data_IF_454151917161
#
_entry.id   IF_454151917161
#
_cell.length_a   1.000
_cell.length_b   1.000
_cell.length_c   1.000
_cell.angle_alpha   90.00
_cell.angle_beta   90.00
_cell.angle_gamma   90.00
#
_symmetry.space_group_name_H-M   'P 1'
#
loop_
_entity.id
_entity.type
_entity.pdbx_description
1 polymer ?
#
# COMPACT_ATOMS: atom_id res chain seq x y z
N UNK A 1 7.56 20.90 -12.51
CA UNK A 1 6.50 21.52 -12.96
C UNK A 1 5.22 20.46 -12.91
N UNK A 2 4.38 20.46 -12.00
CA UNK A 2 3.35 19.68 -11.22
C UNK A 2 2.44 19.97 -12.21
N UNK A 3 1.46 18.77 -12.92
CA UNK A 3 0.43 19.22 -13.73
C UNK A 3 -0.64 19.03 -12.72
N UNK A 4 -1.04 20.26 -12.97
CA UNK A 4 -2.53 20.77 -12.31
C UNK A 4 -3.13 19.48 -12.11
N UNK A 5 -3.73 19.07 -10.89
CA UNK A 5 -4.92 17.64 -10.66
C UNK A 5 -3.92 16.03 -10.90
N UNK A 6 -3.11 16.34 -11.10
CA UNK A 6 -2.20 15.08 -10.45
C UNK A 6 -1.37 14.89 -9.09
N UNK A 7 -2.45 14.29 -8.79
CA UNK A 7 -2.22 13.88 -6.98
C UNK A 7 -0.95 12.25 -7.15
N UNK A 8 -0.12 12.06 -6.06
CA UNK A 8 0.51 11.22 -5.85
C UNK A 8 0.33 10.30 -4.26
N UNK A 9 0.23 8.90 -4.34
CA UNK A 9 -0.21 8.65 -2.59
C UNK A 9 0.61 7.44 -2.64
N UNK A 10 0.81 7.31 -2.01
CA UNK A 10 1.27 5.84 -0.66
C UNK A 10 -0.03 5.40 0.07
N UNK A 11 -0.16 4.20 0.29
CA UNK A 11 -0.84 3.18 0.58
C UNK A 11 -0.36 2.67 1.94
N UNK A 12 -0.81 2.43 2.83
CA UNK A 12 -0.34 2.14 4.32
C UNK A 12 -1.80 1.25 4.43
N UNK A 13 -1.20 -0.25 4.60
CA UNK A 13 -1.57 -1.38 5.10
C UNK A 13 -0.80 -1.68 6.47
N UNK A 14 -1.71 -1.86 7.30
CA UNK A 14 -0.92 -2.75 8.98
C UNK A 14 -1.97 -2.96 9.83
N UNK A 15 -1.95 -3.67 10.65
CA UNK A 15 -2.35 -4.31 11.74
C UNK A 15 -1.96 -4.74 13.12
N UNK A 16 -2.84 -4.55 14.02
CA UNK A 16 -2.01 -4.29 15.43
C UNK A 16 -3.25 -4.81 16.50
N UNK A 17 -2.54 -5.03 17.35
CA UNK A 17 -3.79 -5.29 18.58
C UNK A 17 -4.69 -4.54 19.35
N UNK A 18 -5.92 -4.12 18.79
CA UNK A 18 -6.81 -3.07 19.57
C UNK A 18 -6.52 -3.15 21.06
N UNK A 19 -6.23 -4.12 21.85
CA UNK A 19 -6.39 -4.38 22.89
C UNK A 19 -4.62 -4.69 24.06
N UNK A 20 -4.44 -4.26 23.08
CA UNK A 20 -2.78 -3.77 23.67
C UNK A 20 -1.78 -5.23 24.26
N UNK A 21 -0.35 -5.86 24.51
CA UNK A 21 0.23 -6.55 24.49
C UNK A 21 -0.26 -7.47 25.36
N UNK A 22 -1.26 -7.64 26.17
CA UNK A 22 -1.51 -8.44 27.24
C UNK A 22 -2.72 -9.61 26.53
N UNK A 23 -3.46 -9.93 25.23
CA UNK A 23 -4.37 -10.28 24.96
C UNK A 23 -4.65 -10.39 23.54
N UNK A 24 -4.57 -10.97 22.60
CA UNK A 24 -4.87 -11.16 21.22
C UNK A 24 -6.63 -11.61 21.21
N UNK A 25 -7.13 -10.59 21.41
CA UNK A 25 -8.25 -10.52 21.22
C UNK A 25 -8.70 -9.65 20.03
N UNK A 26 -8.28 -8.72 19.39
CA UNK A 26 -8.65 -8.10 18.06
C UNK A 26 -7.65 -7.77 17.93
N UNK A 27 -7.04 -8.05 16.35
CA UNK A 27 -6.42 -7.48 15.37
C UNK A 27 -7.11 -6.43 14.77
N UNK A 28 -6.62 -5.31 14.66
CA UNK A 28 -7.74 -4.36 13.69
C UNK A 28 -6.41 -3.54 12.57
N UNK A 29 -7.05 -3.15 12.17
CA UNK A 29 -5.95 -2.22 10.90
C UNK A 29 -6.45 -1.13 10.20
N UNK A 30 -5.59 -0.29 10.04
CA UNK A 30 -6.01 0.87 9.15
C UNK A 30 -5.54 0.77 7.34
N UNK A 31 -6.78 0.91 6.76
CA UNK A 31 -5.94 1.29 5.00
C UNK A 31 -5.68 2.65 4.66
N UNK A 32 -4.75 3.23 4.86
CA UNK A 32 -4.58 4.44 4.42
C UNK A 32 -4.03 4.92 3.44
N UNK A 33 -4.32 6.38 2.90
CA UNK A 33 -4.03 7.32 1.55
C UNK A 33 -3.19 8.36 2.21
N UNK A 34 -1.95 8.03 2.06
CA UNK A 34 -1.51 9.89 2.20
C UNK A 34 -0.44 10.24 1.25
N UNK A 35 -1.01 11.81 0.72
CA UNK A 35 -0.44 12.37 -0.12
C UNK A 35 0.54 13.16 -0.34
N UNK A 36 1.08 12.07 -1.06
CA UNK A 36 2.85 12.63 -1.75
C UNK A 36 3.10 14.32 -2.02
N UNK A 37 2.14 14.67 -2.75
CA UNK A 37 2.48 16.10 -2.80
C UNK A 37 2.10 16.79 -1.80
N UNK A 38 1.88 16.20 -0.59
CA UNK A 38 2.09 17.24 0.22
C UNK A 38 3.95 17.59 1.11
N UNK A 39 3.71 18.81 1.79
CA UNK A 39 5.63 18.81 2.15
C UNK A 39 5.44 17.59 3.07
N UNK A 40 6.74 17.23 3.26
CA UNK A 40 6.83 15.76 4.14
C UNK A 40 6.78 16.12 5.57
N UNK A 41 6.77 17.38 5.87
CA UNK A 41 6.40 17.69 7.39
C UNK A 41 4.44 17.40 8.09
N UNK A 42 4.05 17.74 7.08
CA UNK A 42 2.54 17.80 6.40
C UNK A 42 1.86 16.38 6.29
N UNK A 43 2.64 15.66 5.77
CA UNK A 43 2.13 14.52 4.94
C UNK A 43 1.37 13.53 5.90
N UNK A 44 2.65 13.28 6.96
CA UNK A 44 1.99 12.49 8.04
C UNK A 44 1.22 13.21 9.32
N UNK A 45 0.71 13.95 9.43
CA UNK A 45 -0.03 14.33 10.05
C UNK A 45 -1.47 13.74 10.06
N UNK A 46 -2.33 13.40 11.48
CA UNK A 46 -3.35 12.46 11.62
C UNK A 46 -4.62 13.17 10.53
N UNK A 47 -4.74 14.52 10.92
CA UNK A 47 -5.52 15.41 9.98
C UNK A 47 -5.43 15.08 8.69
N UNK A 48 -4.42 14.93 8.19
CA UNK A 48 -4.02 14.75 6.45
C UNK A 48 -4.20 13.38 6.25
N UNK A 49 -4.45 12.19 6.63
CA UNK A 49 -4.38 10.80 6.36
C UNK A 49 -5.26 10.74 5.80
N UNK A 50 -5.88 9.71 4.79
CA UNK A 50 -7.27 9.66 4.09
C UNK A 50 -7.35 7.89 5.02
N UNK A 51 -8.22 7.83 5.60
CA UNK A 51 -8.33 6.58 5.77
C UNK A 51 -9.64 6.01 4.65
N UNK A 52 -9.48 4.68 4.09
CA UNK A 52 -10.18 4.62 3.27
C UNK A 52 -10.92 2.94 3.67
N UNK A 53 -10.08 2.11 4.47
CA UNK A 53 -11.11 1.18 5.05
C UNK A 53 -10.56 0.82 6.42
N UNK A 54 -11.29 -0.14 7.09
CA UNK A 54 -10.87 -0.59 8.49
C UNK A 54 -10.91 -1.92 8.17
N UNK A 55 -9.43 -2.46 8.49
CA UNK A 55 -9.54 -4.22 8.57
C UNK A 55 -10.09 -4.77 10.04
N UNK A 56 -11.40 -5.65 9.42
CA UNK A 56 -11.94 -6.14 10.99
C UNK A 56 -11.22 -7.06 11.26
N UNK A 57 -10.89 -7.01 12.86
CA UNK A 57 -10.30 -8.49 14.05
C UNK A 57 -11.74 -9.36 13.62
N UNK A 58 -11.37 -10.74 14.46
CA UNK A 58 -10.19 -10.57 15.86
C UNK A 58 -8.66 -10.69 15.23
N UNK A 59 -8.47 -11.46 13.81
CA UNK A 59 -7.14 -11.82 13.62
C UNK A 59 -6.66 -11.24 12.55
N UNK A 60 -5.35 -11.18 12.11
CA UNK A 60 -5.17 -10.16 10.59
C UNK A 60 -5.79 -11.57 9.47
N UNK A 61 -6.24 -10.50 8.44
CA UNK A 61 -6.92 -10.80 6.84
C UNK A 61 -5.53 -11.87 6.63
N UNK A 62 -6.17 -13.06 6.09
CA UNK A 62 -5.09 -13.81 4.96
C UNK A 62 -5.58 -13.05 3.45
N UNK A 63 -4.33 -13.21 2.72
CA UNK A 63 -4.16 -12.75 1.19
C UNK A 63 -5.48 -11.71 0.38
N UNK A 64 -6.34 -13.42 0.46
CA UNK A 64 -7.74 -13.15 -0.10
C UNK A 64 -8.70 -12.11 0.89
N UNK A 65 -8.72 -12.23 1.78
CA UNK A 65 -9.48 -11.28 2.94
C UNK A 65 -9.15 -9.79 2.24
N UNK A 66 -7.61 -9.72 2.10
CA UNK A 66 -7.15 -8.20 1.82
C UNK A 66 -7.68 -8.06 0.61
N UNK A 67 -7.60 -8.63 -0.09
CA UNK A 67 -8.07 -7.97 -1.65
C UNK A 67 -9.09 -8.12 -1.84
N UNK A 68 -10.12 -8.87 -0.64
CA UNK A 68 -12.15 -8.31 -1.17
C UNK A 68 -12.36 -6.58 -0.22
N UNK A 69 -11.19 -6.45 0.61
CA UNK A 69 -10.92 -5.56 1.23
C UNK A 69 -10.47 -4.16 0.60
N UNK A 70 -9.12 -4.60 -0.18
CA UNK A 70 -9.40 -3.64 -0.88
C UNK A 70 -9.99 -3.63 -2.72
N UNK A 71 -10.59 -4.07 -3.05
CA UNK A 71 -11.48 -4.18 -4.61
C UNK A 71 -12.06 -2.70 -4.70
N UNK A 72 -12.47 -2.40 -3.29
CA UNK A 72 -13.61 -1.34 -3.95
C UNK A 72 -13.02 0.41 -3.95
N UNK A 73 -11.60 -0.16 -3.04
CA UNK A 73 -10.44 0.93 -3.15
C UNK A 73 -9.55 0.85 -4.57
N UNK A 74 -9.66 -0.25 -5.40
CA UNK A 74 -8.60 -0.32 -6.39
C UNK A 74 -9.56 -0.17 -7.22
N UNK A 75 -10.63 -0.03 -7.25
CA UNK A 75 -11.87 0.29 -8.45
C UNK A 75 -12.13 1.54 -8.73
N UNK A 76 -11.70 2.09 -7.38
CA UNK A 76 -12.15 3.96 -7.56
C UNK A 76 -10.50 4.43 -8.38
N UNK A 77 -9.56 3.71 -7.57
CA UNK A 77 -7.85 4.49 -7.68
C UNK A 77 -7.67 4.13 -9.64
N UNK A 78 -8.50 2.55 -9.80
CA UNK A 78 -8.66 2.53 -11.55
C UNK A 78 -9.20 3.79 -12.17
N UNK A 79 -10.22 4.37 -11.79
CA UNK A 79 -11.01 5.32 -12.43
C UNK A 79 -10.30 6.45 -12.36
N UNK A 80 -9.66 7.37 -11.54
CA UNK A 80 -8.78 7.99 -10.83
C UNK A 80 -7.50 8.19 -11.50
N UNK A 81 -6.92 7.05 -12.11
CA UNK A 81 -5.68 7.16 -13.04
C UNK A 81 -5.91 7.21 -13.99
N UNK A 82 -7.05 6.86 -15.16
CA UNK A 82 -7.62 7.01 -16.41
C UNK A 82 -8.30 9.39 -16.41
N UNK A 83 -8.52 9.39 -15.20
CA UNK A 83 -9.03 11.29 -14.69
C UNK A 83 -10.50 10.91 -14.74
N UNK A 84 -10.71 12.11 -13.63
CA UNK A 84 -12.38 12.03 -12.85
C UNK A 84 -12.89 13.65 -13.12
N UNK A 85 -13.83 13.95 -13.70
CA UNK A 85 -13.78 15.33 -13.55
C UNK A 85 -14.86 15.84 -12.42
N UNK A 86 -14.32 16.38 -11.26
CA UNK A 86 -15.14 16.98 -10.28
C UNK A 86 -16.17 18.18 -10.21
N UNK A 87 -17.42 17.93 -9.82
CA UNK A 87 -18.07 19.27 -10.21
C UNK A 87 -17.53 20.14 -9.71
N UNK A 88 -17.57 21.77 -10.04
CA UNK A 88 -17.30 22.90 -9.42
C UNK A 88 -17.46 22.69 -7.62
N UNK A 89 -16.85 23.40 -7.02
CA UNK A 89 -16.79 23.56 -5.89
C UNK A 89 -17.48 24.91 -5.61
N UNK A 90 -17.33 25.56 -4.31
CA UNK A 90 -17.82 26.99 -3.93
C UNK A 90 -16.08 27.55 -4.42
N UNK A 91 -15.38 27.05 -3.82
CA UNK A 91 -13.83 27.52 -4.36
C UNK A 91 -13.56 27.43 -5.75
N UNK A 92 -13.81 26.80 -6.49
CA UNK A 92 -13.62 26.16 -8.18
C UNK A 92 -14.56 25.95 -9.31
N UNK A 93 -14.90 27.33 -9.92
CA UNK A 93 -16.37 27.84 -10.29
C UNK A 93 -16.46 26.77 -11.60
N UNK A 94 -15.14 26.20 -12.07
CA UNK A 94 -14.89 25.23 -13.32
C UNK A 94 -14.66 23.87 -12.60
N UNK A 95 -14.86 23.70 -11.98
CA UNK A 95 -14.66 22.08 -11.79
C UNK A 95 -13.21 21.23 -11.36
N UNK A 96 -13.27 20.55 -11.65
CA UNK A 96 -11.51 20.08 -11.23
C UNK A 96 -10.85 18.70 -11.93
N UNK A 97 -10.35 18.36 -12.89
CA UNK A 97 -9.69 17.66 -13.58
C UNK A 97 -8.55 17.11 -13.00
N UNK A 98 -9.36 15.46 -12.19
CA UNK A 98 -7.94 14.59 -11.27
C UNK A 98 -7.56 13.64 -11.66
N UNK A 99 -6.09 12.91 -11.95
CA UNK A 99 -5.54 12.16 -11.36
C UNK A 99 -5.03 11.40 -10.27
N UNK A 100 -5.03 10.35 -10.19
CA UNK A 100 -4.59 9.62 -9.04
C UNK A 100 -3.69 8.46 -9.33
N UNK A 101 -2.27 8.49 -8.86
CA UNK A 101 -1.63 7.40 -8.70
C UNK A 101 -0.71 6.95 -7.41
N UNK A 102 -0.87 5.33 -6.74
CA UNK A 102 -0.16 5.01 -6.21
C UNK A 102 0.71 4.50 -6.24
N UNK A 103 2.14 5.43 -5.57
CA UNK A 103 3.46 5.27 -5.92
C UNK A 103 4.38 4.15 -5.21
N UNK A 104 3.54 4.15 -3.86
CA UNK A 104 4.67 3.33 -2.91
C UNK A 104 3.50 2.69 -1.85
N UNK A 105 3.55 1.41 -1.79
CA UNK A 105 3.10 0.45 -0.48
C UNK A 105 3.72 0.76 0.61
N UNK A 106 3.37 1.48 1.87
CA UNK A 106 3.98 1.67 3.46
C UNK A 106 3.18 0.38 4.46
N UNK A 107 4.34 -0.40 4.46
CA UNK A 107 3.46 -1.39 5.68
C UNK A 107 4.68 -2.58 6.36
N UNK A 108 4.46 -3.69 7.00
CA UNK A 108 5.61 -4.36 7.88
C UNK A 108 5.99 -5.17 6.53
N UNK A 109 6.68 -6.17 7.01
CA UNK A 109 6.94 -7.15 5.99
C UNK A 109 6.02 -7.70 5.46
N UNK A 110 5.13 -8.45 6.41
CA UNK A 110 3.75 -9.28 6.33
C UNK A 110 3.04 -8.75 5.89
N UNK A 111 2.45 -7.39 6.03
CA UNK A 111 1.51 -6.82 4.83
C UNK A 111 1.54 -6.46 3.92
N UNK A 112 3.23 -6.41 3.75
CA UNK A 112 3.91 -5.85 2.58
C UNK A 112 3.32 -6.91 1.01
N UNK A 113 3.68 -8.11 1.83
CA UNK A 113 3.67 -9.75 0.99
C UNK A 113 2.56 -9.89 0.60
N UNK A 114 1.35 -9.61 1.29
CA UNK A 114 -0.20 -9.80 1.44
C UNK A 114 -1.00 -8.40 0.30
N UNK A 115 -0.18 -7.33 0.83
CA UNK A 115 -0.78 -6.12 -0.15
C UNK A 115 -0.28 -6.37 -2.09
N UNK A 116 1.09 -6.62 -2.12
CA UNK A 116 1.65 -6.82 -3.04
C UNK A 116 1.77 -7.94 -3.63
N UNK A 117 1.16 -9.21 -3.41
CA UNK A 117 1.00 -10.72 -3.81
C UNK A 117 2.47 -11.17 -3.82
N UNK A 118 3.10 -10.56 -3.42
CA UNK A 118 4.34 -11.93 -2.87
C UNK A 118 4.34 -13.13 -2.04
N UNK A 119 5.48 -13.50 -2.30
CA UNK A 119 5.56 -15.25 -1.64
C UNK A 119 5.98 -14.28 -0.50
N UNK A 120 4.96 -14.57 0.60
CA UNK A 120 4.93 -14.58 2.45
C UNK A 120 6.42 -14.78 2.60
N UNK A 121 7.32 -13.95 3.85
CA UNK A 121 7.90 -13.53 4.41
C UNK A 121 9.07 -15.21 5.23
N UNK A 122 8.09 -16.26 5.33
CA UNK A 122 8.38 -17.59 5.45
C UNK A 122 8.46 -18.19 4.35
N UNK A 123 8.91 -17.54 3.04
CA UNK A 123 9.02 -18.53 1.34
C UNK A 123 10.97 -18.32 1.49
N UNK A 124 11.09 -19.38 0.94
CA UNK A 124 12.35 -19.62 -0.12
C UNK A 124 13.02 -18.61 -0.72
N UNK A 125 12.19 -17.29 -0.98
CA UNK A 125 12.72 -16.21 -1.66
C UNK A 125 12.65 -14.55 -1.19
N UNK A 126 13.28 -14.78 0.01
CA UNK A 126 12.94 -13.62 1.16
C UNK A 126 13.06 -12.30 0.17
N UNK A 127 13.46 -11.98 -0.86
CA UNK A 127 13.86 -10.88 -1.67
C UNK A 127 12.95 -10.57 -2.39
N UNK A 128 12.73 -9.57 -2.32
CA UNK A 128 11.33 -8.73 -3.67
C UNK A 128 12.34 -8.65 -5.00
N UNK A 129 13.49 -8.30 -5.01
CA UNK A 129 14.02 -7.74 -6.18
C UNK A 129 14.88 -9.12 -6.82
N UNK A 130 15.59 -9.73 -6.21
CA UNK A 130 16.76 -10.44 -6.29
C UNK A 130 15.88 -11.86 -6.55
N UNK A 131 16.61 -13.05 -6.92
CA UNK A 131 16.43 -14.49 -6.68
C UNK A 131 17.03 -15.31 -6.13
N UNK A 132 17.48 -14.46 -4.78
CA UNK A 132 18.49 -15.51 -3.50
C UNK A 132 17.55 -16.40 -2.83
N UNK A 133 18.44 -17.43 -2.77
CA UNK A 133 17.18 -18.30 -1.58
C UNK A 133 18.25 -17.74 -0.34
N UNK A 134 17.33 -18.32 0.32
CA UNK A 134 16.93 -18.42 1.86
C UNK A 134 18.56 -19.03 2.45
N UNK A 135 18.91 -20.49 1.53
CA UNK A 135 20.34 -21.28 2.36
C UNK A 135 21.20 -20.33 1.92
N UNK A 136 21.37 -18.95 0.92
CA UNK A 136 22.18 -18.41 0.73
C UNK A 136 22.12 -17.20 0.84
N UNK A 137 21.59 -17.00 2.44
CA UNK A 137 21.67 -15.43 2.78
C UNK A 137 22.88 -14.59 2.92
N UNK A 138 23.79 -15.24 4.01
CA UNK A 138 24.87 -15.10 3.65
C UNK A 138 25.71 -14.74 2.82
N UNK A 139 25.42 -15.18 1.79
CA UNK A 139 26.46 -15.12 0.36
C UNK A 139 26.13 -13.78 -0.36
N UNK A 140 26.95 -13.28 0.25
CA UNK A 140 27.02 -11.43 -0.35
C UNK A 140 28.00 -11.53 -1.48
N UNK A 141 27.95 -11.09 -2.78
CA UNK A 141 28.59 -10.88 -3.91
C UNK A 141 28.23 -10.61 -5.24
N UNK A 142 28.58 -9.80 -6.39
CA UNK A 142 28.07 -9.33 -7.44
C UNK A 142 27.62 -10.32 -8.60
N UNK A 143 27.69 -11.86 -8.30
CA UNK A 143 27.52 -12.74 -8.75
C UNK A 143 26.03 -13.38 -8.45
N UNK A 144 25.40 -12.61 -7.00
CA UNK A 144 23.75 -13.16 -6.83
C UNK A 144 22.91 -12.32 -7.56
N UNK A 145 22.98 -11.28 -8.28
CA UNK A 145 21.86 -10.09 -8.73
C UNK A 145 21.59 -10.43 -9.58
N UNK A 146 20.76 -11.54 -10.03
CA UNK A 146 19.62 -11.72 -10.95
C UNK A 146 18.74 -11.45 -10.55
N UNK A 147 18.16 -10.11 -10.91
CA UNK A 147 16.91 -9.09 -11.14
C UNK A 147 15.87 -10.24 -11.31
N UNK A 148 14.68 -10.51 -10.65
CA UNK A 148 13.28 -11.30 -10.72
C UNK A 148 12.45 -10.46 -11.46
N UNK A 149 12.38 -11.39 -12.50
CA UNK A 149 11.21 -10.52 -13.43
C UNK A 149 9.87 -10.94 -12.52
N UNK A 150 8.92 -10.00 -12.77
CA UNK A 150 7.12 -9.80 -12.53
C UNK A 150 6.71 -11.60 -12.44
N UNK A 151 7.25 -12.11 -13.32
CA UNK A 151 6.32 -13.70 -13.84
C UNK A 151 6.87 -14.69 -12.98
N UNK A 152 8.12 -13.99 -12.17
CA UNK A 152 8.83 -15.18 -11.34
C UNK A 152 8.47 -14.33 -9.54
N UNK A 153 7.78 -13.67 -9.72
CA UNK A 153 7.51 -12.88 -8.50
C UNK A 153 5.85 -13.61 -7.70
N UNK A 154 5.68 -14.24 -8.55
CA UNK A 154 4.44 -15.46 -8.14
C UNK A 154 4.91 -16.88 -7.39
#
# INVERSE_FOLDING_TARGET
>A
MSIPGALAFSIYVDWFNAHGKSTRLASIGPIMLICLNLPQSERLKPEKAYVSGIIPGPKEPTALQLNYLLMPLIKELKELWQGYHFSPTSTGISGSFIRVAILMAIADVVAMRKLTGFISHSGNHFCNLLTIHKAQIEEIGPQFHYTRSYQKHK
#
